data_IF_568407016825
#
_entry.id   IF_568407016825
#
_cell.length_a   1.000
_cell.length_b   1.000
_cell.length_c   1.000
_cell.angle_alpha   90.00
_cell.angle_beta   90.00
_cell.angle_gamma   90.00
#
_symmetry.space_group_name_H-M   'P 1'
#
loop_
_entity.id
_entity.type
_entity.pdbx_description
1 polymer ?
#
# COMPACT_ATOMS: atom_id res chain seq x y z
N UNK A 1 4.88 -21.77 6.78
CA UNK A 1 4.17 -21.45 7.76
C UNK A 1 3.93 -20.63 9.04
N UNK A 2 5.19 -20.99 10.14
CA UNK A 2 4.85 -20.08 11.02
C UNK A 2 6.03 -18.86 10.89
N UNK A 3 7.12 -18.83 10.26
CA UNK A 3 7.62 -17.60 9.67
C UNK A 3 7.39 -16.86 9.17
N UNK A 4 6.27 -17.71 7.84
CA UNK A 4 5.47 -16.36 7.35
C UNK A 4 4.17 -15.27 8.06
N UNK A 5 3.98 -16.30 9.45
CA UNK A 5 2.91 -15.69 10.37
C UNK A 5 4.15 -14.14 11.04
N UNK A 6 4.87 -15.00 11.76
CA UNK A 6 6.03 -13.78 11.79
C UNK A 6 6.03 -12.85 11.22
N UNK A 7 6.48 -12.98 10.16
CA UNK A 7 7.11 -11.73 8.95
C UNK A 7 5.74 -10.82 8.41
N UNK A 8 4.89 -11.69 9.23
CA UNK A 8 3.42 -10.51 8.75
C UNK A 8 3.03 -9.75 9.80
N UNK A 9 3.22 -10.54 11.11
CA UNK A 9 3.14 -9.54 12.46
C UNK A 9 3.93 -8.66 12.63
N UNK A 10 5.29 -9.27 12.15
CA UNK A 10 6.21 -8.23 12.01
C UNK A 10 5.95 -6.96 11.10
N UNK A 11 5.74 -7.16 9.81
CA UNK A 11 5.26 -6.01 8.69
C UNK A 11 4.23 -5.03 9.63
N UNK A 12 3.47 -5.72 10.19
CA UNK A 12 1.99 -5.03 10.97
C UNK A 12 2.21 -4.04 11.80
N UNK A 13 3.21 -4.51 12.94
CA UNK A 13 3.98 -3.36 13.71
C UNK A 13 4.43 -2.17 12.87
N UNK A 14 5.16 -2.63 12.33
CA UNK A 14 6.55 -1.81 11.70
C UNK A 14 5.75 -0.66 10.67
N UNK A 15 4.35 -0.96 10.14
CA UNK A 15 3.91 -0.59 8.77
C UNK A 15 3.48 1.09 10.37
N UNK A 16 2.45 1.55 10.89
CA UNK A 16 2.33 2.80 11.79
C UNK A 16 3.88 3.25 11.57
N UNK A 17 4.94 2.77 11.95
CA UNK A 17 6.12 2.99 12.41
C UNK A 17 6.42 4.47 11.11
N UNK A 18 6.67 3.42 9.95
CA UNK A 18 6.73 3.77 8.69
C UNK A 18 5.69 5.19 8.08
N UNK A 19 4.87 4.97 8.37
CA UNK A 19 3.95 5.84 8.14
C UNK A 19 3.70 6.90 8.70
N UNK A 20 4.32 7.13 10.23
CA UNK A 20 4.61 8.21 10.80
C UNK A 20 5.78 8.75 9.99
N UNK A 21 7.10 7.76 10.11
CA UNK A 21 8.17 8.25 9.31
C UNK A 21 7.86 9.38 8.01
N UNK A 22 7.27 8.76 6.61
CA UNK A 22 6.66 9.55 5.44
C UNK A 22 5.90 10.52 6.03
N UNK A 23 5.33 10.94 7.33
CA UNK A 23 4.40 12.01 8.01
C UNK A 23 5.12 13.16 8.22
N UNK A 24 6.78 12.92 8.99
CA UNK A 24 7.49 14.14 9.35
C UNK A 24 8.62 13.90 8.64
N UNK A 25 9.00 13.00 7.55
CA UNK A 25 10.51 13.00 7.02
C UNK A 25 10.52 13.55 6.11
N UNK A 26 11.94 14.81 5.68
CA UNK A 26 11.62 15.73 4.85
C UNK A 26 11.31 15.21 3.58
N UNK A 27 10.75 15.23 2.71
CA UNK A 27 10.14 15.27 0.96
C UNK A 27 11.67 15.03 0.09
N UNK A 28 12.51 16.01 0.56
CA UNK A 28 13.97 16.01 -0.58
C UNK A 28 14.86 14.92 -0.03
N UNK A 29 14.73 14.17 1.21
CA UNK A 29 15.66 13.18 2.01
C UNK A 29 15.00 12.27 1.64
N UNK A 30 13.82 11.49 1.49
CA UNK A 30 13.47 10.70 1.25
C UNK A 30 14.51 9.57 0.34
N UNK A 31 15.40 9.78 -0.20
CA UNK A 31 16.55 9.15 -1.15
C UNK A 31 17.00 8.53 0.37
N UNK A 32 17.29 8.56 1.38
CA UNK A 32 17.95 7.85 2.66
C UNK A 32 17.39 6.57 3.07
N UNK A 33 15.74 6.72 2.63
CA UNK A 33 15.27 5.82 3.04
C UNK A 33 14.88 4.42 1.72
N UNK A 34 15.73 5.14 0.95
CA UNK A 34 15.79 3.58 -0.53
C UNK A 34 15.04 2.30 -0.22
N UNK A 35 16.65 1.92 0.91
CA UNK A 35 16.70 1.11 1.03
C UNK A 35 15.87 -0.06 1.29
N UNK A 36 14.42 0.91 2.44
CA UNK A 36 13.60 0.46 2.91
C UNK A 36 12.61 -0.18 2.11
N UNK A 37 12.33 1.05 0.94
CA UNK A 37 11.40 0.86 -0.22
C UNK A 37 11.77 -0.22 -1.08
N UNK A 38 13.14 -0.82 -1.37
CA UNK A 38 13.74 -1.69 -1.73
C UNK A 38 13.26 -3.09 -1.29
N UNK A 39 13.45 -2.86 -0.05
CA UNK A 39 12.81 -4.34 0.72
C UNK A 39 11.75 -4.30 0.60
N UNK A 40 10.99 -3.72 0.42
CA UNK A 40 9.08 -3.39 0.17
C UNK A 40 8.88 -3.75 -0.99
N UNK A 41 9.49 -3.30 -2.11
CA UNK A 41 9.30 -3.78 -3.11
C UNK A 41 9.66 -5.48 -4.07
N UNK A 42 10.64 -5.41 -2.93
CA UNK A 42 10.84 -6.87 -2.98
C UNK A 42 10.00 -8.06 -2.57
N UNK A 43 9.83 -7.83 -1.36
CA UNK A 43 8.49 -8.41 -0.58
C UNK A 43 7.36 -8.15 -1.54
N UNK A 44 6.85 -7.10 -2.01
CA UNK A 44 5.45 -7.04 -2.87
C UNK A 44 5.55 -8.36 -3.86
N UNK A 45 6.89 -8.14 -4.97
CA UNK A 45 6.73 -9.39 -6.03
C UNK A 45 7.09 -10.61 -5.55
N UNK A 46 7.16 -10.96 -4.42
CA UNK A 46 7.30 -12.20 -3.71
C UNK A 46 5.87 -13.11 -3.57
N UNK A 47 5.79 -14.40 -4.02
CA UNK A 47 4.30 -15.00 -4.16
C UNK A 47 4.34 -15.88 -3.06
N UNK A 48 5.29 -16.12 -1.89
CA UNK A 48 4.54 -16.65 -0.66
C UNK A 48 4.49 -15.55 0.67
N UNK A 49 4.09 -13.73 -0.45
CA UNK A 49 3.74 -13.38 0.88
C UNK A 49 2.07 -13.33 1.13
N UNK A 50 1.95 -13.00 2.24
CA UNK A 50 0.45 -13.08 2.63
C UNK A 50 -0.39 -11.90 2.28
N UNK A 51 -1.54 -11.79 1.73
CA UNK A 51 -2.63 -10.97 1.82
C UNK A 51 -2.25 -9.47 2.63
N UNK A 52 -2.48 -9.80 3.82
CA UNK A 52 -2.40 -8.79 5.33
C UNK A 52 -1.08 -8.28 4.96
N UNK A 53 0.29 -8.85 4.68
CA UNK A 53 1.54 -8.41 4.53
C UNK A 53 1.34 -7.54 3.44
N UNK A 54 0.93 -7.83 2.27
CA UNK A 54 0.74 -7.26 0.54
C UNK A 54 -0.37 -5.80 0.85
N UNK A 55 -0.88 -5.68 1.28
CA UNK A 55 -2.09 -4.93 2.11
C UNK A 55 -1.01 -3.75 2.75
N UNK A 56 -0.42 -3.93 3.73
CA UNK A 56 0.45 -3.37 4.85
C UNK A 56 1.68 -2.59 3.97
N UNK A 57 2.20 -3.54 2.58
CA UNK A 57 3.04 -3.04 1.98
C UNK A 57 2.73 -2.12 0.91
N UNK A 58 1.60 -2.16 0.39
CA UNK A 58 0.90 -1.33 -1.06
C UNK A 58 0.36 -0.13 0.28
N UNK A 59 -0.11 0.14 1.60
CA UNK A 59 -0.31 1.31 2.07
C UNK A 59 1.35 1.97 2.17
N UNK A 60 2.10 1.95 2.68
CA UNK A 60 3.63 2.18 2.61
C UNK A 60 3.73 3.24 1.31
N UNK A 61 3.59 2.10 0.54
CA UNK A 61 4.01 2.54 -0.44
C UNK A 61 3.13 3.58 -1.19
N UNK A 62 1.73 3.87 -0.86
CA UNK A 62 0.58 4.64 -0.91
C UNK A 62 0.85 5.69 -0.61
N UNK A 63 1.10 5.88 1.10
CA UNK A 63 1.67 7.00 1.58
C UNK A 63 2.73 7.37 0.91
N UNK A 64 4.01 6.67 0.32
CA UNK A 64 5.18 7.30 -0.33
C UNK A 64 4.94 8.17 -1.23
N UNK A 65 3.74 7.47 -2.36
CA UNK A 65 3.15 8.34 -3.42
C UNK A 65 2.55 9.59 -2.83
N UNK A 66 1.90 9.95 -2.05
CA UNK A 66 1.46 10.94 -1.41
C UNK A 66 2.26 11.77 -0.98
N UNK A 67 3.30 11.43 -0.04
CA UNK A 67 4.14 12.52 0.35
C UNK A 67 5.43 12.97 -0.72
N UNK A 68 5.52 12.31 -2.02
CA UNK A 68 6.28 12.34 -2.99
C UNK A 68 6.20 11.18 -4.06
N UNK A 69 5.02 12.07 -4.99
CA UNK A 69 4.88 11.09 -5.97
C UNK A 69 5.96 11.01 -7.28
N UNK A 70 6.69 11.63 -7.40
CA UNK A 70 7.32 12.14 -8.43
C UNK A 70 8.85 10.91 -7.91
N UNK A 71 9.42 11.33 -6.51
CA UNK A 71 10.62 9.61 -5.44
C UNK A 71 9.47 8.57 -5.98
N UNK A 72 8.45 8.31 -5.80
CA UNK A 72 7.53 6.86 -5.75
C UNK A 72 8.16 6.37 -6.96
N UNK A 73 7.43 7.21 -8.47
CA UNK A 73 7.55 6.73 -9.64
C UNK A 73 9.05 6.74 -10.40
N UNK A 74 9.65 7.23 -9.79
CA UNK A 74 11.15 7.00 -10.25
C UNK A 74 11.86 5.73 -9.35
N UNK A 75 11.43 5.66 -8.13
CA UNK A 75 11.86 4.13 -7.58
C UNK A 75 11.07 3.24 -7.80
N UNK A 76 10.17 3.06 -8.03
CA UNK A 76 9.40 1.96 -9.10
C UNK A 76 10.18 1.66 -10.16
N UNK A 77 10.40 2.50 -11.05
CA UNK A 77 11.10 2.63 -12.65
C UNK A 77 12.57 2.25 -12.24
N UNK A 78 13.25 2.89 -11.09
CA UNK A 78 14.99 2.03 -10.93
C UNK A 78 14.75 1.06 -10.53
N UNK A 79 13.87 0.62 -9.86
CA UNK A 79 13.81 -0.86 -9.26
C UNK A 79 13.62 -1.97 -10.28
N UNK A 80 12.46 -1.64 -10.85
CA UNK A 80 11.88 -2.16 -12.07
C UNK A 80 13.08 -2.64 -13.33
N UNK A 81 13.98 -1.70 -13.55
CA UNK A 81 15.11 -2.07 -14.47
C UNK A 81 16.40 -2.44 -13.83
N UNK A 82 16.73 -2.54 -12.70
CA UNK A 82 17.92 -2.87 -11.55
C UNK A 82 17.33 -4.67 -11.24
N UNK A 83 16.15 -5.08 -10.73
CA UNK A 83 15.64 -6.35 -10.37
C UNK A 83 14.56 -7.27 -11.41
N UNK A 84 14.10 -6.59 -12.01
CA UNK A 84 12.69 -7.26 -12.67
C UNK A 84 13.14 -7.12 -13.99
N UNK A 85 14.00 -6.54 -14.97
CA UNK A 85 14.42 -6.56 -16.31
C UNK A 85 13.14 -5.80 -16.88
N UNK A 86 11.98 -5.94 -16.12
CA UNK A 86 10.55 -5.14 -16.81
C UNK A 86 10.22 -4.38 -15.73
N UNK A 87 9.76 -3.10 -15.98
CA UNK A 87 8.77 -2.53 -14.29
C UNK A 87 7.28 -2.59 -14.33
N UNK A 88 6.68 -3.36 -16.03
CA UNK A 88 5.93 -3.69 -15.77
C UNK A 88 5.50 -4.27 -14.81
N UNK A 89 5.97 -5.60 -14.84
CA UNK A 89 5.22 -6.94 -14.04
C UNK A 89 5.14 -6.37 -12.34
N UNK A 90 6.16 -5.09 -12.10
CA UNK A 90 6.00 -4.68 -10.60
C UNK A 90 4.91 -3.62 -10.14
N UNK A 91 4.38 -3.06 -11.66
CA UNK A 91 3.32 -1.92 -10.97
C UNK A 91 1.76 -2.92 -11.85
N UNK A 92 1.83 -4.44 -12.20
CA UNK A 92 0.60 -5.15 -12.40
C UNK A 92 0.56 -5.41 -10.81
N UNK A 93 1.65 -6.05 -10.30
CA UNK A 93 1.86 -6.31 -9.08
C UNK A 93 0.72 -5.63 -8.32
N UNK A 94 1.63 -4.44 -8.34
CA UNK A 94 1.06 -3.32 -7.20
C UNK A 94 -0.91 -2.88 -7.78
N UNK A 95 -1.03 -2.73 -8.90
CA UNK A 95 -2.08 -2.52 -9.25
C UNK A 95 -3.19 -3.76 -8.87
N UNK A 96 -3.16 -5.24 -8.41
CA UNK A 96 -3.59 -6.36 -8.32
C UNK A 96 -3.75 -6.18 -6.76
N UNK A 97 -2.77 -5.75 -6.04
CA UNK A 97 -3.03 -5.44 -4.38
C UNK A 97 -3.54 -4.36 -3.84
N UNK A 98 -3.59 -3.17 -5.13
CA UNK A 98 -4.55 -1.65 -4.85
C UNK A 98 -6.39 -2.33 -5.07
N UNK A 99 -6.06 -3.06 -6.15
CA UNK A 99 -7.83 -3.18 -6.48
C UNK A 99 -8.41 -5.10 -5.95
N UNK A 100 -7.68 -6.10 -6.31
CA UNK A 100 -8.09 -6.94 -5.39
C UNK A 100 -7.85 -7.20 -3.93
N UNK A 101 -6.92 -7.13 -3.94
CA UNK A 101 -6.34 -7.39 -2.25
C UNK A 101 -7.18 -6.35 -1.17
N UNK A 102 -6.97 -5.07 -1.50
CA UNK A 102 -7.51 -3.47 -0.72
C UNK A 102 -9.20 -3.65 -0.72
N UNK A 103 -9.90 -4.74 -1.26
CA UNK A 103 -11.11 -4.88 -1.35
C UNK A 103 -11.35 -5.94 -0.02
N UNK A 104 -10.42 -6.54 0.27
CA UNK A 104 -10.84 -8.17 1.05
C UNK A 104 -10.12 -7.57 2.75
N UNK A 105 -9.42 -5.79 2.75
CA UNK A 105 -8.94 -5.44 4.03
C UNK A 105 -10.35 -5.05 4.89
N UNK A 106 -10.11 -5.04 5.90
CA UNK A 106 -12.02 -4.59 6.44
C UNK A 106 -11.43 -3.40 6.83
N UNK A 107 -9.91 -2.83 7.43
CA UNK A 107 -9.94 -1.77 7.73
C UNK A 107 -10.28 -0.54 6.61
N UNK A 108 -11.16 0.43 7.35
CA UNK A 108 -11.44 1.34 6.64
C UNK A 108 -10.32 2.60 5.78
N UNK A 109 -9.22 2.55 7.10
CA UNK A 109 -8.52 3.26 6.92
C UNK A 109 -7.59 2.91 5.67
N UNK A 110 -6.84 1.91 6.12
CA UNK A 110 -5.80 1.08 5.01
C UNK A 110 -6.80 1.03 3.42
N UNK A 111 -7.98 0.93 3.02
CA UNK A 111 -8.95 0.80 1.72
C UNK A 111 -8.67 2.40 1.35
N UNK A 112 -8.99 3.25 2.60
CA UNK A 112 -8.81 4.89 1.77
C UNK A 112 -7.41 5.16 1.84
N UNK A 113 -6.32 4.75 1.93
CA UNK A 113 -4.68 5.19 1.79
C UNK A 113 -4.54 4.19 0.71
N UNK A 114 -5.15 2.97 0.18
CA UNK A 114 -4.76 2.24 -1.00
C UNK A 114 -5.35 2.99 -2.14
N UNK A 115 -6.58 3.45 -2.00
CA UNK A 115 -7.57 4.38 -2.65
C UNK A 115 -6.51 5.29 -3.73
N UNK A 116 -6.34 6.60 -2.46
CA UNK A 116 -5.61 7.36 -2.88
C UNK A 116 -4.53 7.30 -3.45
N UNK A 117 -3.57 6.91 -3.25
CA UNK A 117 -2.04 6.05 -3.52
C UNK A 117 -2.86 5.46 -5.00
N UNK A 118 -3.54 4.84 -5.60
CA UNK A 118 -4.00 4.35 -6.52
C UNK A 118 -4.83 5.92 -7.56
N UNK A 119 -5.36 6.22 -7.27
CA UNK A 119 -5.61 7.88 -7.88
C UNK A 119 -4.57 8.68 -8.27
N UNK A 120 -3.48 8.92 -7.15
CA UNK A 120 -2.06 9.63 -7.33
C UNK A 120 -1.46 8.74 -8.99
N UNK A 121 -1.51 7.53 -9.20
CA UNK A 121 -0.73 6.93 -9.89
C UNK A 121 -1.89 7.00 -11.31
N UNK A 122 -3.07 7.41 -11.55
CA UNK A 122 -3.91 7.45 -12.54
C UNK A 122 -3.26 8.47 -13.76
N UNK A 123 -2.90 8.95 -13.13
CA UNK A 123 -2.08 10.14 -14.13
C UNK A 123 -1.10 9.50 -14.87
N UNK A 124 -0.32 8.57 -14.21
CA UNK A 124 1.20 8.05 -15.20
C UNK A 124 0.31 7.57 -16.23
N UNK A 125 -0.87 7.30 -16.97
CA UNK A 125 -1.16 6.44 -17.78
C UNK A 125 -0.17 5.03 -17.83
N UNK A 126 0.18 4.46 -16.82
CA UNK A 126 1.15 2.98 -17.57
C UNK A 126 -0.06 1.86 -17.84
N UNK A 127 0.26 1.33 -18.55
CA UNK A 127 -0.51 0.16 -19.69
C UNK A 127 -1.15 -0.54 -18.15
N UNK A 128 -0.55 -1.07 -17.06
CA UNK A 128 -0.61 -1.91 -15.70
C UNK A 128 -2.32 -0.91 -15.38
N UNK A 129 -2.13 -0.02 -15.63
CA UNK A 129 -3.37 0.55 -14.73
C UNK A 129 -4.52 0.81 -15.96
N UNK A 130 -4.43 1.43 -16.87
CA UNK A 130 -5.14 1.60 -18.03
C UNK A 130 -6.19 -0.15 -18.61
N UNK A 131 -5.24 -1.25 -18.44
CA UNK A 131 -5.72 -2.61 -18.50
C UNK A 131 -6.71 -2.83 -17.31
N UNK A 132 -6.71 -1.80 -16.26
CA UNK A 132 -7.37 -2.31 -14.95
C UNK A 132 -8.51 -1.48 -14.90
N UNK A 133 -8.77 -0.57 -15.59
CA UNK A 133 -9.53 0.73 -15.31
C UNK A 133 -10.89 0.24 -14.72
N UNK A 134 -11.82 -1.07 -15.16
CA UNK A 134 -12.90 -1.41 -14.84
C UNK A 134 -12.46 -1.43 -13.01
N UNK A 135 -11.59 -2.13 -12.76
CA UNK A 135 -11.48 -2.81 -11.36
C UNK A 135 -11.40 -1.88 -10.54
N UNK A 136 -10.81 -1.03 -11.09
CA UNK A 136 -10.03 0.47 -10.38
C UNK A 136 -11.44 1.56 -10.12
N UNK A 137 -12.35 1.63 -11.24
CA UNK A 137 -13.39 2.27 -11.07
C UNK A 137 -14.30 2.07 -9.58
N UNK A 138 -14.57 0.46 -10.36
CA UNK A 138 -15.34 -0.09 -8.99
C UNK A 138 -14.78 0.27 -7.54
N UNK A 139 -13.45 -0.18 -7.27
CA UNK A 139 -12.92 0.21 -5.86
C UNK A 139 -12.75 1.70 -5.51
N UNK A 140 -12.61 2.70 -6.44
CA UNK A 140 -12.85 3.99 -5.60
C UNK A 140 -14.54 4.53 -5.95
N UNK A 141 -15.48 3.79 -6.18
CA UNK A 141 -16.75 3.94 -6.07
C UNK A 141 -16.98 3.20 -4.64
N UNK A 142 -16.56 2.22 -4.13
CA UNK A 142 -16.88 1.38 -3.35
C UNK A 142 -16.27 2.05 -2.03
N UNK A 143 -14.72 2.58 -1.82
CA UNK A 143 -14.19 3.63 -0.80
C UNK A 143 -15.06 4.88 -1.57
N UNK A 144 -15.38 5.46 -1.94
CA UNK A 144 -16.09 6.94 -2.21
C UNK A 144 -17.54 6.83 -1.48
N UNK A 145 -18.46 5.35 -1.47
CA UNK A 145 -19.27 5.44 -0.54
C UNK A 145 -19.17 5.12 1.18
N UNK A 146 -17.92 4.58 1.52
CA UNK A 146 -17.78 5.00 3.02
C UNK A 146 -17.54 6.15 3.55
N UNK A 147 -16.94 6.93 2.91
CA UNK A 147 -16.81 8.83 2.75
C UNK A 147 -18.00 9.49 3.21
N UNK A 148 -19.42 8.51 2.49
CA UNK A 148 -20.58 9.58 3.07
C UNK A 148 -21.48 8.62 3.97
N UNK A 149 -20.28 8.08 5.30
CA UNK A 149 -21.31 7.56 6.13
C UNK A 149 -21.15 8.69 6.99
N UNK A 150 -22.03 9.56 7.57
CA UNK A 150 -21.79 10.46 8.90
C UNK A 150 -21.60 9.73 10.03
N UNK A 151 -20.28 9.41 10.08
CA UNK A 151 -19.92 8.97 11.73
C UNK A 151 -18.50 9.31 12.16
N UNK A 152 -17.87 9.54 12.83
CA UNK A 152 -17.20 9.99 13.87
C UNK A 152 -15.49 10.01 13.11
N UNK A 153 -15.57 11.40 12.57
CA UNK A 153 -13.76 11.85 12.45
C UNK A 153 -13.53 11.86 13.84
N UNK A 154 -14.71 12.26 15.12
CA UNK A 154 -14.24 12.59 16.32
C UNK A 154 -13.76 11.41 16.89
N UNK A 155 -13.49 10.05 16.90
CA UNK A 155 -12.32 9.28 17.37
C UNK A 155 -12.19 8.39 16.41
N UNK A 156 -11.20 8.61 15.79
CA UNK A 156 -10.12 7.69 14.66
C UNK A 156 -9.31 7.30 15.68
N UNK A 157 -8.79 6.48 16.08
CA UNK A 157 -7.72 5.74 16.88
C UNK A 157 -6.80 5.18 15.80
N UNK A 158 -6.00 6.01 15.45
CA UNK A 158 -5.18 5.64 14.17
C UNK A 158 -4.04 4.28 14.21
N UNK A 159 -4.32 4.03 15.49
CA UNK A 159 -3.22 2.77 16.39
C UNK A 159 -4.34 1.62 16.03
N UNK A 160 -5.85 1.73 16.76
CA UNK A 160 -6.14 0.93 16.34
C UNK A 160 -7.22 0.24 14.36
N UNK A 161 -7.32 0.90 13.96
CA UNK A 161 -6.99 1.01 12.63
C UNK A 161 -6.11 0.31 11.85
N UNK A 162 -5.32 0.15 12.63
CA UNK A 162 -4.06 -0.42 11.62
C UNK A 162 -4.18 -1.63 11.80
N UNK A 163 -4.65 -2.16 13.20
CA UNK A 163 -4.88 -3.37 13.62
C UNK A 163 -6.10 -4.10 13.23
N UNK A 164 -7.15 -3.57 12.96
CA UNK A 164 -8.26 -3.43 12.44
C UNK A 164 -8.49 -4.85 11.71
N UNK A 165 -8.76 -5.85 11.53
CA UNK A 165 -8.97 -6.75 10.85
C UNK A 165 -7.62 -8.29 11.07
N UNK A 166 -6.97 -7.36 12.00
CA UNK A 166 -5.95 -8.64 12.60
C UNK A 166 -7.23 -9.89 13.23
N UNK A 167 -7.48 -11.27 12.94
CA UNK A 167 -7.76 -11.84 13.78
C UNK A 167 -7.37 -12.01 15.20
N UNK A 168 -7.35 -11.29 16.35
CA UNK A 168 -7.06 -11.79 17.49
C UNK A 168 -8.30 -13.23 18.12
N UNK A 169 -6.88 -14.13 17.52
CA UNK A 169 -6.82 -15.30 17.49
C UNK A 169 -7.45 -15.17 19.45
N UNK A 170 -8.56 -15.78 20.16
CA UNK A 170 -9.08 -15.96 20.93
C UNK A 170 -8.30 -16.90 21.67
N UNK A 171 -7.44 -16.97 22.46
CA UNK A 171 -6.83 -17.55 23.76
C UNK A 171 -6.32 -18.92 23.14
#
# INVERSE_FOLDING_TARGET
EVTNSVNSRGLTMVTPVLDIILQIFPPTDLALLEGIFFTLLNRLGDESETDEALIHIACILSRLAVTNLAYFLEMLVKYGKERCGNEDVLFDRLVYVWTEKAYASSSSLKRKILCVGLILTLDTKHPSIISRMDCIGDFLLEVANEFKLPNSLDNINVAEEWHEGEDVDGN
#
